data_IF_933059319084
#
_entry.id   IF_933059319084
#
_cell.length_a   1.000
_cell.length_b   1.000
_cell.length_c   1.000
_cell.angle_alpha   90.00
_cell.angle_beta   90.00
_cell.angle_gamma   90.00
#
_symmetry.space_group_name_H-M   'P 1'
#
loop_
_entity.id
_entity.type
_entity.pdbx_description
1 polymer ?
#
# COMPACT_ATOMS: atom_id res chain seq x y z
N UNK A 1 0.41 2.30 8.41
CA UNK A 1 1.00 3.78 8.84
C UNK A 1 2.33 3.51 8.29
N UNK A 2 3.00 4.38 7.53
CA UNK A 2 4.24 3.73 6.84
C UNK A 2 5.49 3.00 7.49
N UNK A 3 5.75 1.81 6.39
CA UNK A 3 6.57 1.06 6.93
C UNK A 3 8.35 1.24 7.60
N UNK A 4 8.46 0.44 8.63
CA UNK A 4 9.62 1.25 9.27
C UNK A 4 11.04 1.19 8.65
N UNK A 5 11.57 2.62 8.48
CA UNK A 5 12.66 2.81 7.37
C UNK A 5 14.14 1.61 8.03
N UNK A 6 13.79 1.35 9.52
CA UNK A 6 15.00 -0.22 9.75
C UNK A 6 13.97 -1.10 10.38
N UNK A 7 14.33 -2.51 10.38
CA UNK A 7 13.93 -3.46 11.47
C UNK A 7 14.12 -3.53 12.74
N UNK A 8 13.25 -3.47 13.28
CA UNK A 8 13.50 -3.38 14.79
C UNK A 8 14.40 -4.41 15.41
N UNK A 9 14.69 -5.89 14.60
CA UNK A 9 15.93 -6.89 15.14
C UNK A 9 16.98 -6.38 14.17
N UNK A 10 16.80 -6.54 13.32
CA UNK A 10 18.02 -7.16 12.69
C UNK A 10 18.92 -5.34 12.37
N UNK A 11 18.14 -4.05 12.55
CA UNK A 11 18.85 -2.88 11.95
C UNK A 11 18.98 -2.63 10.50
N UNK A 12 18.88 -3.35 9.70
CA UNK A 12 18.95 -3.65 8.00
C UNK A 12 17.87 -2.76 7.61
N UNK A 13 17.96 -2.34 6.48
CA UNK A 13 17.00 -0.65 6.23
C UNK A 13 16.03 -1.23 4.88
N UNK A 14 14.68 -1.54 5.48
CA UNK A 14 13.63 -2.11 5.06
C UNK A 14 12.60 -0.65 3.98
N UNK A 15 12.80 0.19 4.30
CA UNK A 15 11.99 1.40 3.82
C UNK A 15 12.42 1.42 2.30
N UNK A 16 13.60 1.44 1.76
CA UNK A 16 13.49 1.41 0.33
C UNK A 16 13.12 0.11 -0.38
N UNK A 17 12.84 -0.96 0.33
CA UNK A 17 12.29 -2.08 -0.74
C UNK A 17 10.64 -2.62 -1.39
N UNK A 18 10.15 -1.50 -0.16
CA UNK A 18 8.75 -1.74 -0.98
C UNK A 18 7.81 -1.43 -1.85
N UNK A 19 8.26 -0.50 -2.41
CA UNK A 19 7.91 -0.33 -3.69
C UNK A 19 8.49 -1.45 -5.02
N UNK A 20 9.82 -1.90 -4.94
CA UNK A 20 10.43 -3.15 -5.47
C UNK A 20 8.95 -4.35 -5.17
N UNK A 21 8.91 -4.32 -3.79
CA UNK A 21 7.99 -5.13 -3.17
C UNK A 21 6.81 -5.61 -3.91
N UNK A 22 6.10 -3.95 -4.15
CA UNK A 22 4.52 -4.06 -4.69
C UNK A 22 5.16 -4.09 -6.02
N UNK A 23 5.85 -3.99 -6.85
CA UNK A 23 6.28 -4.05 -8.51
C UNK A 23 6.35 -5.61 -8.90
N UNK A 24 7.09 -6.45 -7.92
CA UNK A 24 6.60 -7.91 -7.51
C UNK A 24 5.69 -8.23 -7.75
N UNK A 25 4.52 -8.01 -6.81
CA UNK A 25 3.60 -9.00 -6.75
C UNK A 25 2.39 -8.52 -7.73
N UNK A 26 2.98 -7.26 -8.58
CA UNK A 26 2.01 -6.74 -9.81
C UNK A 26 2.65 -7.50 -11.07
N UNK A 27 3.52 -8.29 -10.50
CA UNK A 27 3.97 -9.52 -11.97
C UNK A 27 3.26 -10.78 -11.61
N UNK A 28 2.77 -11.00 -10.83
CA UNK A 28 2.39 -12.32 -10.29
C UNK A 28 3.30 -13.05 -9.49
N UNK A 29 4.37 -12.68 -9.10
CA UNK A 29 5.41 -13.45 -8.09
C UNK A 29 4.53 -13.74 -6.68
N UNK A 30 5.20 -14.89 -6.42
CA UNK A 30 4.78 -15.43 -5.07
C UNK A 30 5.27 -14.87 -4.09
N UNK A 31 4.56 -14.43 -2.73
CA UNK A 31 5.09 -13.31 -1.75
C UNK A 31 6.44 -13.76 -1.24
N UNK A 32 6.92 -15.36 -1.00
CA UNK A 32 7.93 -15.76 -0.42
C UNK A 32 9.12 -15.42 -1.72
N UNK A 33 8.94 -15.79 -2.92
CA UNK A 33 9.99 -15.43 -3.68
C UNK A 33 10.49 -14.09 -3.97
N UNK A 34 9.17 -13.43 -4.07
CA UNK A 34 9.60 -11.79 -3.68
C UNK A 34 10.62 -11.16 -2.55
N UNK A 35 10.40 -11.67 -1.69
CA UNK A 35 11.09 -11.43 -0.40
C UNK A 35 12.55 -11.97 -0.58
N UNK A 36 12.87 -13.55 -1.21
CA UNK A 36 13.47 -13.84 -1.51
C UNK A 36 14.81 -13.32 -3.04
N UNK A 37 14.58 -12.38 -3.63
CA UNK A 37 14.62 -11.61 -4.69
C UNK A 37 14.94 -10.15 -3.60
N UNK A 38 14.30 -9.67 -3.12
CA UNK A 38 14.73 -8.27 -2.46
C UNK A 38 16.05 -9.08 -1.28
N UNK A 39 16.55 -9.94 -1.06
CA UNK A 39 17.38 -10.24 -0.53
C UNK A 39 17.16 -10.41 1.30
N UNK A 40 15.90 -10.53 1.48
CA UNK A 40 15.45 -10.46 2.72
C UNK A 40 15.56 -11.84 3.51
N UNK A 41 16.64 -12.68 3.59
CA UNK A 41 17.47 -13.90 4.05
C UNK A 41 16.72 -14.28 5.77
N UNK A 42 16.42 -13.18 6.67
CA UNK A 42 16.31 -13.56 8.23
C UNK A 42 14.61 -13.02 8.28
N UNK A 43 14.25 -14.34 8.80
CA UNK A 43 12.66 -13.77 9.78
C UNK A 43 12.63 -12.55 9.98
N UNK A 44 13.07 -11.95 10.88
CA UNK A 44 13.15 -10.64 11.62
C UNK A 44 12.68 -9.36 10.36
N UNK A 45 13.60 -9.43 9.30
CA UNK A 45 13.53 -8.34 8.21
C UNK A 45 12.39 -8.83 7.30
N UNK A 46 11.46 -9.90 7.29
CA UNK A 46 10.71 -10.38 6.58
C UNK A 46 9.07 -9.83 7.50
N UNK A 47 9.24 -10.32 8.82
CA UNK A 47 7.98 -10.06 8.94
C UNK A 47 7.55 -8.13 9.21
N UNK A 48 8.40 -7.71 9.01
CA UNK A 48 8.29 -6.09 8.74
C UNK A 48 7.35 -5.62 7.42
N UNK A 49 7.75 -6.79 6.42
CA UNK A 49 6.95 -6.42 5.19
C UNK A 49 5.94 -7.18 5.12
N UNK A 50 5.93 -8.13 5.47
CA UNK A 50 4.34 -9.19 5.46
C UNK A 50 3.46 -8.67 6.38
N UNK A 51 3.98 -7.91 7.30
CA UNK A 51 2.56 -6.90 8.37
C UNK A 51 2.56 -6.01 8.45
N UNK A 52 3.27 -5.48 7.27
CA UNK A 52 2.89 -4.08 6.98
C UNK A 52 1.44 -3.59 6.40
N UNK A 53 0.88 -2.54 6.82
CA UNK A 53 -0.52 -2.08 6.32
C UNK A 53 -0.12 -0.45 5.91
N UNK A 54 -0.40 0.05 4.84
CA UNK A 54 -0.37 1.26 4.44
C UNK A 54 -1.58 1.95 5.01
N UNK A 55 -2.04 2.37 5.97
CA UNK A 55 -2.95 3.06 6.54
C UNK A 55 -2.66 4.84 6.17
N UNK A 56 -2.00 4.94 5.89
CA UNK A 56 -1.65 6.36 5.25
C UNK A 56 -2.43 7.05 4.17
N UNK A 57 -2.70 6.20 3.24
CA UNK A 57 -3.78 6.58 1.89
C UNK A 57 -4.71 7.19 2.85
N UNK A 58 -5.26 5.89 3.65
CA UNK A 58 -6.59 6.44 4.46
C UNK A 58 -6.60 7.61 5.31
N UNK A 59 -5.63 7.96 5.71
CA UNK A 59 -5.39 8.73 6.78
C UNK A 59 -5.18 10.52 6.47
N UNK A 60 -4.85 10.04 4.72
CA UNK A 60 -4.48 11.66 3.96
C UNK A 60 -6.09 12.39 3.89
N UNK A 61 -7.14 11.52 3.61
CA UNK A 61 -8.52 11.66 3.53
C UNK A 61 -9.09 12.24 4.65
N UNK A 62 -8.88 12.09 6.20
CA UNK A 62 -9.41 13.08 7.37
C UNK A 62 -8.55 14.07 7.31
N UNK A 63 -8.96 15.35 7.10
CA UNK A 63 -8.66 16.21 6.42
C UNK A 63 -8.97 17.10 7.66
N UNK A 64 -7.64 17.70 8.61
CA UNK A 64 -8.29 18.15 10.20
C UNK A 64 -8.91 19.63 9.78
N UNK A 65 -9.16 20.29 8.71
CA UNK A 65 -10.20 21.17 8.45
C UNK A 65 -11.42 21.55 8.39
N UNK A 66 -11.68 21.26 10.23
CA UNK A 66 -12.57 22.10 11.00
C UNK A 66 -11.93 23.33 11.65
N UNK A 67 -10.93 24.04 11.45
CA UNK A 67 -10.27 24.88 12.08
C UNK A 67 -9.11 26.28 10.78
N UNK A 68 -10.53 26.89 10.32
CA UNK A 68 -10.19 27.92 9.84
C UNK A 68 -8.82 28.49 9.01
N UNK A 69 -9.35 28.88 7.82
CA UNK A 69 -8.44 29.99 7.03
C UNK A 69 -7.09 30.23 6.84
N UNK A 70 -5.89 29.72 5.98
CA UNK A 70 -4.78 30.10 5.39
C UNK A 70 -4.22 28.92 5.01
N UNK A 71 -4.88 28.35 3.60
CA UNK A 71 -3.69 27.15 2.81
C UNK A 71 -4.30 27.19 1.57
N UNK A 72 -4.98 28.17 0.97
CA UNK A 72 -5.04 28.16 -0.78
C UNK A 72 -3.94 28.80 -1.57
N UNK A 73 -2.64 28.71 -0.70
CA UNK A 73 -1.66 28.58 -1.41
C UNK A 73 -0.42 27.66 -1.14
N UNK A 74 -0.62 26.35 -0.97
CA UNK A 74 0.71 25.17 -0.70
C UNK A 74 0.69 24.29 -1.52
N UNK A 75 -0.50 23.69 -2.25
CA UNK A 75 -0.81 22.54 -3.12
C UNK A 75 -0.70 22.56 -4.29
N UNK A 76 -0.26 23.74 -5.10
CA UNK A 76 0.39 23.90 -6.55
C UNK A 76 1.70 23.37 -6.71
N UNK A 77 2.04 22.43 -5.49
CA UNK A 77 3.27 21.89 -5.35
C UNK A 77 4.32 20.31 -4.95
N UNK A 78 2.51 19.46 -5.33
CA UNK A 78 2.76 18.23 -5.27
C UNK A 78 1.90 17.28 -6.45
N UNK A 79 1.84 18.48 -8.02
CA UNK A 79 1.44 17.87 -9.09
C UNK A 79 3.27 17.16 -9.87
N UNK A 80 3.89 16.28 -8.71
CA UNK A 80 4.51 15.22 -9.92
C UNK A 80 5.23 14.00 -8.69
N UNK A 81 4.81 13.13 -9.31
CA UNK A 81 4.89 11.81 -8.67
C UNK A 81 4.41 10.97 -7.56
N UNK A 82 3.56 10.16 -7.25
CA UNK A 82 3.36 8.91 -7.26
C UNK A 82 1.98 7.87 -7.72
N UNK A 83 2.52 7.40 -9.17
CA UNK A 83 1.85 7.03 -9.87
C UNK A 83 1.41 5.45 -9.45
N UNK A 84 0.54 4.96 -8.36
CA UNK A 84 0.08 3.50 -8.76
C UNK A 84 -1.38 3.58 -9.14
N UNK A 85 -1.71 3.21 -10.14
CA UNK A 85 -3.03 2.80 -10.66
C UNK A 85 -3.68 2.80 -9.87
N UNK A 86 -5.08 3.13 -10.16
CA UNK A 86 -6.50 3.04 -9.55
C UNK A 86 -6.27 1.66 -10.23
N UNK A 87 -7.18 0.54 -9.60
CA UNK A 87 -8.05 -0.56 -9.80
C UNK A 87 -8.35 -1.30 -8.16
N UNK A 88 -9.02 -0.74 -7.02
CA UNK A 88 -9.68 -1.21 -6.44
C UNK A 88 -11.05 -1.09 -6.34
N UNK A 89 -11.72 -0.94 -7.61
CA UNK A 89 -13.35 -0.92 -7.91
C UNK A 89 -14.17 -1.71 -8.40
N UNK A 90 -13.94 -3.07 -8.16
CA UNK A 90 -14.66 -4.12 -8.88
C UNK A 90 -14.90 -5.46 -8.24
N UNK A 91 -15.44 -5.06 -6.66
CA UNK A 91 -16.04 -5.34 -5.50
C UNK A 91 -17.31 -5.48 -5.29
N UNK A 92 -18.12 -4.80 -6.42
CA UNK A 92 -19.75 -4.59 -6.29
C UNK A 92 -20.57 -5.39 -7.41
N UNK A 93 -20.15 -5.83 -8.57
CA UNK A 93 -21.25 -6.70 -9.67
C UNK A 93 -21.26 -8.12 -9.26
N UNK A 94 -20.39 -8.60 -8.00
CA UNK A 94 -20.79 -10.18 -7.84
C UNK A 94 -21.54 -10.59 -7.45
N UNK A 95 -22.81 -9.09 -6.85
CA UNK A 95 -24.08 -9.40 -6.01
C UNK A 95 -25.04 -9.66 -6.73
N UNK A 96 -24.83 -9.36 -7.98
CA UNK A 96 -26.34 -8.65 -8.72
C UNK A 96 -26.28 -9.98 -9.82
N UNK A 97 -25.75 -10.76 -10.09
CA UNK A 97 -25.05 -12.19 -10.62
C UNK A 97 -26.08 -13.25 -10.00
N UNK A 98 -25.85 -13.15 -8.49
CA UNK A 98 -26.10 -14.72 -7.77
C UNK A 98 -27.74 -14.03 -7.40
N UNK A 99 -28.40 -12.88 -7.37
CA UNK A 99 -29.85 -12.90 -7.07
C UNK A 99 -30.75 -13.33 -8.36
N UNK A 100 -30.16 -13.39 -9.92
CA UNK A 100 -30.95 -13.59 -11.11
C UNK A 100 -30.52 -15.22 -11.27
N UNK A 101 -29.42 -15.74 -10.50
CA UNK A 101 -29.51 -17.29 -10.79
C UNK A 101 -29.75 -18.76 -9.59
N UNK A 102 -30.99 -17.92 -8.92
CA UNK A 102 -31.59 -18.69 -7.73
C UNK A 102 -33.11 -18.43 -7.44
N UNK A 103 -33.59 -17.85 -8.83
CA UNK A 103 -34.74 -17.94 -9.07
C UNK A 103 -35.51 -18.05 -10.71
N UNK A 104 -34.77 -19.26 -11.16
CA UNK A 104 -35.12 -20.41 -12.14
C UNK A 104 -34.59 -21.71 -11.48
#
# INVERSE_FOLDING_TARGET
>A
MIIPVRCFSCGKVIGDKWNAYLELLAKDMSEGDALDELQLKRYCCRRMVLTHVDLIEKLLHYNRALCCSLHSLQTLMNNKSFSYGTLKRQGELLSLLVITYLRI
#
